data_IF_064914802825
#
_entry.id   IF_064914802825
#
_cell.length_a   1.000
_cell.length_b   1.000
_cell.length_c   1.000
_cell.angle_alpha   90.00
_cell.angle_beta   90.00
_cell.angle_gamma   90.00
#
_symmetry.space_group_name_H-M   'P 1'
#
loop_
_entity.id
_entity.type
_entity.pdbx_description
1 polymer ?
#
# COMPACT_ATOMS: atom_id res chain seq x y z
N UNK A 1 12.99 42.96 -67.13
CA UNK A 1 12.32 42.91 -68.27
C UNK A 1 11.45 42.34 -67.55
N UNK A 2 10.09 42.94 -67.47
CA UNK A 2 9.00 43.23 -68.37
C UNK A 2 7.96 41.55 -68.52
N UNK A 3 7.02 41.58 -68.42
CA UNK A 3 6.08 41.99 -68.36
C UNK A 3 4.51 41.57 -67.85
N UNK A 4 3.40 42.24 -66.94
CA UNK A 4 2.12 42.64 -66.95
C UNK A 4 0.98 41.43 -67.42
N UNK A 5 0.16 41.23 -67.33
CA UNK A 5 -0.87 42.11 -67.04
C UNK A 5 -2.46 41.08 -66.70
N UNK A 6 -2.94 41.66 -66.06
CA UNK A 6 -4.64 41.90 -66.34
C UNK A 6 -5.96 41.42 -66.12
N UNK A 7 -6.77 40.74 -65.46
CA UNK A 7 -8.17 41.66 -65.15
C UNK A 7 -8.48 40.97 -66.09
N UNK A 8 -10.13 41.22 -65.59
CA UNK A 8 -11.70 41.17 -65.63
C UNK A 8 -12.61 40.31 -64.93
N UNK A 9 -13.51 40.55 -64.09
CA UNK A 9 -14.75 41.23 -63.80
C UNK A 9 -15.88 40.05 -64.64
N UNK A 10 -16.94 40.04 -64.42
CA UNK A 10 -17.66 40.65 -62.97
C UNK A 10 -19.21 40.01 -63.30
N UNK A 11 -19.88 39.87 -62.41
CA UNK A 11 -21.87 40.46 -62.15
C UNK A 11 -22.39 39.49 -62.92
N UNK A 12 -23.29 39.20 -62.05
CA UNK A 12 -24.91 40.01 -61.36
C UNK A 12 -25.60 39.15 -60.96
N UNK A 13 -26.07 38.85 -59.81
CA UNK A 13 -27.52 39.60 -58.98
C UNK A 13 -28.32 38.93 -59.72
N UNK A 14 -29.22 38.34 -58.60
CA UNK A 14 -31.00 37.69 -58.96
C UNK A 14 -31.81 37.54 -57.65
N UNK A 15 -32.22 38.84 -57.11
CA UNK A 15 -33.33 39.07 -55.93
C UNK A 15 -34.38 38.23 -56.24
N UNK A 16 -35.16 37.42 -55.32
CA UNK A 16 -36.63 37.10 -55.05
C UNK A 16 -36.46 36.54 -53.72
N UNK A 17 -37.35 37.31 -52.93
CA UNK A 17 -38.29 37.37 -51.85
C UNK A 17 -39.39 36.70 -51.78
N UNK A 18 -39.53 35.84 -50.97
CA UNK A 18 -41.11 35.44 -50.37
C UNK A 18 -41.57 35.19 -49.18
N UNK A 19 -42.48 36.01 -48.12
CA UNK A 19 -43.03 35.57 -47.28
C UNK A 19 -44.06 34.41 -46.77
N UNK A 20 -43.72 33.46 -45.87
CA UNK A 20 -44.88 33.23 -45.68
C UNK A 20 -45.03 32.73 -44.12
N UNK A 21 -45.46 33.63 -43.40
CA UNK A 21 -45.94 33.29 -41.84
C UNK A 21 -46.39 31.67 -41.47
N UNK A 22 -46.58 31.52 -40.13
CA UNK A 22 -47.18 30.44 -40.08
C UNK A 22 -46.91 29.62 -38.48
N UNK A 23 -47.40 30.36 -37.52
CA UNK A 23 -47.50 29.50 -36.55
C UNK A 23 -46.52 28.83 -34.94
N UNK A 24 -46.77 29.45 -33.91
CA UNK A 24 -46.72 28.54 -32.82
C UNK A 24 -46.20 27.47 -32.51
N UNK A 25 -45.64 27.10 -31.70
CA UNK A 25 -45.87 25.51 -31.45
C UNK A 25 -44.76 25.14 -30.19
N UNK A 26 -45.47 25.34 -29.19
CA UNK A 26 -44.47 25.19 -27.66
C UNK A 26 -43.61 24.27 -27.45
N UNK A 27 -42.52 24.49 -27.11
CA UNK A 27 -41.64 24.07 -25.64
C UNK A 27 -40.53 22.74 -25.54
N UNK A 28 -39.43 23.03 -25.43
CA UNK A 28 -39.20 21.80 -25.51
C UNK A 28 -37.78 22.12 -25.64
N UNK A 29 -36.94 22.71 -24.37
CA UNK A 29 -35.55 23.04 -24.55
C UNK A 29 -34.63 21.59 -24.06
N UNK A 30 -34.88 20.92 -25.33
CA UNK A 30 -33.78 19.81 -25.17
C UNK A 30 -32.29 20.45 -24.62
N UNK A 31 -31.69 20.28 -23.14
CA UNK A 31 -30.38 20.24 -22.51
C UNK A 31 -29.49 19.53 -23.33
N UNK A 32 -28.92 19.96 -24.60
CA UNK A 32 -27.63 18.84 -24.69
C UNK A 32 -27.08 18.28 -23.66
N UNK A 33 -27.27 17.31 -23.52
CA UNK A 33 -26.13 16.78 -22.67
C UNK A 33 -24.71 17.12 -23.10
N UNK A 34 -24.11 17.80 -21.86
CA UNK A 34 -22.90 18.20 -22.37
C UNK A 34 -21.70 16.81 -22.69
N UNK A 35 -21.33 16.52 -23.63
CA UNK A 35 -20.74 14.98 -23.61
C UNK A 35 -19.73 15.28 -22.42
N UNK A 36 -19.63 14.47 -21.56
CA UNK A 36 -18.56 13.86 -20.54
C UNK A 36 -17.10 14.95 -21.41
N UNK A 37 -16.99 15.62 -20.22
CA UNK A 37 -15.30 16.47 -20.91
C UNK A 37 -14.53 15.26 -20.64
N UNK A 38 -13.66 14.68 -21.82
CA UNK A 38 -12.68 13.90 -21.63
C UNK A 38 -11.99 14.09 -20.44
N UNK A 39 -11.87 13.56 -19.52
CA UNK A 39 -10.46 13.62 -18.23
C UNK A 39 -9.65 14.05 -18.83
N UNK A 40 -9.62 15.21 -18.26
CA UNK A 40 -7.84 15.44 -18.42
C UNK A 40 -7.26 14.18 -18.21
N UNK A 41 -6.00 13.61 -18.38
CA UNK A 41 -5.23 12.72 -18.74
C UNK A 41 -4.21 13.35 -17.52
N UNK A 42 -4.00 12.60 -16.42
CA UNK A 42 -3.17 12.29 -15.24
C UNK A 42 -1.98 11.64 -14.78
N UNK A 43 -1.14 11.78 -14.25
CA UNK A 43 -0.05 11.62 -14.48
C UNK A 43 0.12 11.20 -12.42
N UNK A 44 0.41 10.08 -12.09
CA UNK A 44 0.38 9.03 -11.06
C UNK A 44 1.69 8.55 -10.82
N UNK A 45 2.27 9.55 -9.59
CA UNK A 45 3.76 8.71 -9.16
C UNK A 45 3.36 7.74 -8.43
N UNK A 46 4.03 6.15 -8.27
CA UNK A 46 3.89 4.93 -7.36
C UNK A 46 5.29 4.72 -7.16
N UNK A 47 5.61 4.77 -5.79
CA UNK A 47 6.97 4.79 -5.18
C UNK A 47 6.48 3.77 -4.11
N UNK A 48 7.14 2.84 -4.57
CA UNK A 48 7.37 0.99 -3.73
C UNK A 48 8.91 1.22 -2.58
N UNK A 49 8.88 1.04 -1.70
CA UNK A 49 10.18 0.59 -0.82
C UNK A 49 11.13 -0.14 -1.02
N UNK A 50 10.91 -1.48 -1.63
CA UNK A 50 11.39 -2.85 -1.89
C UNK A 50 10.17 -3.89 -3.10
N UNK A 51 10.30 -4.84 -3.35
CA UNK A 51 9.89 -5.74 -4.07
C UNK A 51 9.81 -7.21 -2.74
N UNK A 52 8.24 -7.06 -2.25
CA UNK A 52 7.82 -8.01 -2.02
C UNK A 52 6.46 -8.55 -2.11
N UNK A 53 5.84 -9.46 -1.89
CA UNK A 53 4.50 -10.01 -2.37
C UNK A 53 3.26 -9.12 -1.45
N UNK A 54 3.58 -9.05 -0.57
CA UNK A 54 2.66 -7.58 0.00
C UNK A 54 2.13 -6.64 -0.32
N UNK A 55 3.37 -6.13 -0.96
CA UNK A 55 3.74 -4.52 -1.68
C UNK A 55 3.32 -4.08 -3.04
N UNK A 56 3.36 -5.61 -3.46
CA UNK A 56 3.10 -5.97 -4.62
C UNK A 56 1.80 -5.89 -4.66
N UNK A 57 0.86 -6.73 -4.30
CA UNK A 57 -0.09 -6.69 -4.09
C UNK A 57 -1.18 -5.58 -3.84
N UNK A 58 -0.53 -4.75 -2.88
CA UNK A 58 -1.01 -3.17 -2.75
C UNK A 58 -0.77 -2.45 -3.93
N UNK A 59 -0.19 -2.50 -4.53
CA UNK A 59 0.42 -1.71 -6.03
C UNK A 59 -0.60 -2.21 -6.62
N UNK A 60 -0.37 -3.15 -6.91
CA UNK A 60 -1.83 -3.98 -7.61
C UNK A 60 -3.21 -3.49 -7.54
N UNK A 61 -3.47 -3.52 -6.19
CA UNK A 61 -4.93 -3.52 -5.85
C UNK A 61 -5.39 -1.84 -6.24
N UNK A 62 -3.97 -0.81 -6.04
CA UNK A 62 -4.45 0.48 -6.16
C UNK A 62 -4.89 0.67 -7.47
N UNK A 63 -3.97 0.33 -8.41
CA UNK A 63 -4.20 0.09 -10.59
C UNK A 63 -6.02 -0.49 -10.10
N UNK A 64 -6.26 -1.41 -9.41
CA UNK A 64 -7.60 -1.95 -10.06
C UNK A 64 -8.74 -0.69 -9.04
N UNK A 65 -8.20 -0.31 -8.09
CA UNK A 65 -9.00 0.47 -7.17
C UNK A 65 -9.45 2.03 -7.80
N UNK A 66 -8.55 2.15 -8.71
CA UNK A 66 -8.15 3.28 -10.34
C UNK A 66 -8.96 3.12 -10.78
N UNK A 67 -8.84 2.01 -11.72
CA UNK A 67 -9.67 1.39 -13.11
C UNK A 67 -11.26 1.65 -12.15
N UNK A 68 -11.89 1.28 -11.20
CA UNK A 68 -12.83 0.89 -10.27
C UNK A 68 -13.61 2.23 -10.68
N UNK A 69 -13.13 3.44 -10.72
CA UNK A 69 -13.35 4.78 -10.26
C UNK A 69 -13.22 5.89 -12.24
N UNK A 70 -13.16 5.05 -12.39
CA UNK A 70 -12.84 5.26 -14.09
C UNK A 70 -11.71 5.59 -14.13
N UNK A 71 -10.35 5.63 -14.25
CA UNK A 71 -8.61 5.55 -14.47
C UNK A 71 -8.60 4.72 -15.21
N UNK A 72 -8.36 4.11 -16.46
CA UNK A 72 -7.23 3.47 -17.11
C UNK A 72 -6.24 3.89 -17.61
N UNK A 73 -5.08 2.90 -17.95
CA UNK A 73 -4.27 3.14 -17.85
C UNK A 73 -3.76 2.95 -19.19
N UNK A 74 -3.11 4.19 -19.87
CA UNK A 74 -2.92 4.40 -21.41
C UNK A 74 -4.09 5.11 -21.73
N UNK A 75 -5.56 4.86 -21.14
CA UNK A 75 -6.01 6.28 -21.53
C UNK A 75 -6.45 7.24 -20.99
N UNK A 76 -6.46 7.53 -19.46
CA UNK A 76 -6.64 9.02 -19.29
C UNK A 76 -5.86 9.03 -17.73
N UNK A 77 -5.13 7.55 -17.34
CA UNK A 77 -3.98 8.02 -16.54
C UNK A 77 -2.67 7.07 -17.16
N UNK A 78 -1.53 7.63 -16.18
CA UNK A 78 -0.58 7.05 -16.44
C UNK A 78 0.59 6.63 -15.20
N UNK A 79 0.99 5.61 -15.01
CA UNK A 79 1.68 5.44 -14.10
C UNK A 79 3.43 5.66 -13.94
N UNK A 80 3.65 6.07 -12.65
CA UNK A 80 5.51 6.68 -12.86
C UNK A 80 5.85 5.25 -11.75
N UNK A 81 6.08 4.37 -12.03
CA UNK A 81 6.70 3.08 -11.36
C UNK A 81 7.73 2.96 -10.79
N UNK A 82 8.32 3.09 -9.55
CA UNK A 82 9.67 3.43 -8.80
C UNK A 82 9.92 2.51 -8.03
N UNK A 83 10.60 1.37 -7.73
CA UNK A 83 11.23 0.65 -6.79
C UNK A 83 12.32 1.27 -6.34
N UNK A 84 12.20 1.75 -5.34
CA UNK A 84 13.40 2.19 -4.56
C UNK A 84 14.36 1.24 -4.31
N UNK A 85 14.04 -0.08 -4.03
CA UNK A 85 15.19 -1.27 -3.88
C UNK A 85 15.83 -1.55 -2.24
N UNK A 86 15.06 -1.03 -1.32
CA UNK A 86 15.20 -0.65 0.37
C UNK A 86 16.56 0.23 0.25
N UNK A 87 16.82 1.21 -0.42
CA UNK A 87 17.92 2.91 -0.69
C UNK A 87 17.20 3.82 -0.11
N UNK A 88 18.05 4.74 0.47
CA UNK A 88 16.78 5.90 1.20
C UNK A 88 17.62 6.75 0.03
N UNK A 89 18.57 7.45 -0.60
CA UNK A 89 18.89 7.59 -1.80
C UNK A 89 17.80 7.62 -2.61
N UNK A 90 17.58 6.32 -3.24
CA UNK A 90 16.82 6.12 -4.63
C UNK A 90 15.89 6.11 -3.99
N UNK A 91 14.85 6.32 -2.70
CA UNK A 91 13.91 6.80 -2.34
C UNK A 91 13.70 8.48 -2.39
N UNK A 92 14.83 8.99 -2.16
CA UNK A 92 14.85 10.50 -2.43
C UNK A 92 14.69 11.32 -4.19
N UNK A 93 15.62 10.12 -4.48
CA UNK A 93 15.71 10.49 -6.44
C UNK A 93 14.21 10.45 -6.65
N UNK A 94 13.78 9.49 -6.23
CA UNK A 94 12.25 9.17 -6.57
C UNK A 94 11.30 10.49 -6.40
N UNK A 95 11.35 10.48 -5.21
CA UNK A 95 10.89 11.65 -4.38
C UNK A 95 11.20 13.50 -5.32
N UNK A 96 12.08 13.86 -5.73
CA UNK A 96 12.55 14.80 -6.35
C UNK A 96 12.01 14.76 -8.22
N UNK A 97 12.26 13.18 -8.50
CA UNK A 97 11.50 13.14 -9.60
C UNK A 97 10.49 13.11 -9.82
N UNK A 98 9.48 12.85 -8.90
CA UNK A 98 7.95 13.30 -9.18
C UNK A 98 7.75 14.72 -8.82
N UNK A 99 8.17 15.35 -8.08
CA UNK A 99 8.30 16.65 -7.39
C UNK A 99 8.83 17.47 -8.78
N UNK A 100 9.29 17.30 -9.53
CA UNK A 100 9.96 18.09 -10.84
C UNK A 100 9.11 17.58 -12.02
N UNK A 101 8.12 16.28 -12.23
CA UNK A 101 7.65 15.93 -13.09
C UNK A 101 6.34 16.39 -12.80
N UNK A 102 5.96 17.05 -11.51
CA UNK A 102 4.99 17.76 -11.05
C UNK A 102 3.36 16.44 -11.54
N UNK A 103 3.66 15.62 -10.66
CA UNK A 103 2.74 14.04 -10.91
C UNK A 103 1.65 14.78 -9.98
N UNK A 104 0.15 14.52 -10.53
CA UNK A 104 -0.91 14.69 -10.15
C UNK A 104 -1.35 14.18 -8.70
N UNK A 105 -0.46 13.00 -8.26
CA UNK A 105 -1.21 12.23 -7.27
C UNK A 105 0.03 11.21 -7.04
N UNK A 106 0.98 11.32 -5.70
CA UNK A 106 2.10 10.02 -5.50
C UNK A 106 1.39 9.29 -4.85
N UNK A 107 1.34 7.92 -5.48
CA UNK A 107 1.16 6.26 -3.92
C UNK A 107 1.93 5.95 -3.70
N UNK A 108 2.61 6.20 -2.29
CA UNK A 108 3.80 5.69 -1.83
C UNK A 108 3.43 4.38 -0.72
N UNK A 109 3.98 3.56 -1.58
CA UNK A 109 4.01 1.99 -0.69
C UNK A 109 4.74 1.52 0.52
N UNK A 110 5.07 1.42 1.50
CA UNK A 110 5.50 1.20 2.98
C UNK A 110 6.05 2.77 3.44
N UNK A 111 6.10 2.75 4.67
CA UNK A 111 6.01 3.78 6.21
C UNK A 111 7.41 4.75 5.79
N UNK A 112 8.43 4.02 5.47
CA UNK A 112 9.75 4.94 4.64
C UNK A 112 9.22 5.90 3.24
N UNK A 113 8.97 4.66 2.65
CA UNK A 113 8.32 5.63 0.84
C UNK A 113 7.56 6.72 1.14
N UNK A 114 6.35 6.07 2.32
CA UNK A 114 5.67 7.46 2.32
C UNK A 114 6.19 9.12 3.01
N UNK A 115 7.11 8.91 4.32
CA UNK A 115 7.99 9.25 4.76
C UNK A 115 8.94 10.15 3.91
N UNK A 116 9.30 9.65 3.15
CA UNK A 116 10.53 10.40 1.84
C UNK A 116 9.61 11.45 1.10
N UNK A 117 8.17 10.80 0.43
CA UNK A 117 7.50 11.62 -0.10
C UNK A 117 7.34 13.24 -0.07
N UNK A 118 6.68 12.80 1.46
CA UNK A 118 5.88 13.47 2.39
C UNK A 118 6.81 14.68 2.58
N UNK A 119 8.39 14.25 2.93
CA UNK A 119 9.04 15.33 3.25
C UNK A 119 9.43 16.30 2.33
N UNK A 120 9.45 15.55 0.70
CA UNK A 120 10.00 15.82 -0.54
C UNK A 120 8.76 17.12 -0.78
N UNK A 121 7.69 17.20 -0.43
CA UNK A 121 6.07 18.25 -1.27
C UNK A 121 5.42 18.11 -0.32
N UNK A 122 4.81 19.32 -0.04
CA UNK A 122 3.90 19.72 0.74
C UNK A 122 2.15 19.45 -0.09
N UNK A 123 2.19 19.80 -1.38
CA UNK A 123 1.55 20.28 -2.38
C UNK A 123 1.22 19.30 -3.41
N UNK A 124 1.67 18.27 -3.66
CA UNK A 124 1.20 16.88 -3.81
C UNK A 124 0.46 16.04 -3.76
N UNK A 125 -0.70 15.79 -3.57
CA UNK A 125 -1.47 14.70 -2.60
C UNK A 125 -1.10 13.82 -2.92
N UNK A 126 -0.70 12.89 -1.42
CA UNK A 126 -0.18 11.50 -0.89
C UNK A 126 -1.23 10.29 -0.92
N UNK A 127 -1.32 9.31 -1.44
CA UNK A 127 -2.12 8.71 -0.50
C UNK A 127 -0.58 7.54 -0.39
N UNK A 128 -1.06 7.29 0.86
CA UNK A 128 0.10 5.75 1.37
C UNK A 128 -0.92 4.24 1.34
N UNK A 129 -0.31 3.27 1.39
CA UNK A 129 -0.70 2.01 1.94
C UNK A 129 1.00 1.37 2.14
N UNK A 130 -0.35 0.22 2.96
CA UNK A 130 1.40 -0.53 3.48
C UNK A 130 2.12 0.48 4.92
N UNK A 131 1.22 1.06 5.53
CA UNK A 131 1.74 2.01 6.67
C UNK A 131 1.16 1.65 8.00
N UNK A 132 2.09 1.34 9.09
CA UNK A 132 1.00 0.88 9.98
C UNK A 132 0.65 1.87 11.14
N UNK A 133 1.53 3.53 11.33
CA UNK A 133 0.56 3.98 11.82
C UNK A 133 1.25 5.56 11.44
N UNK A 134 0.17 6.18 10.72
CA UNK A 134 0.17 7.50 10.14
C UNK A 134 0.76 8.41 11.40
N UNK A 135 0.43 8.38 12.32
CA UNK A 135 0.54 9.67 13.49
C UNK A 135 2.34 9.81 13.82
N UNK A 136 2.28 7.96 14.08
CA UNK A 136 3.98 7.93 14.68
C UNK A 136 4.82 7.82 13.85
N UNK A 137 4.48 7.53 12.12
CA UNK A 137 5.03 7.94 11.35
C UNK A 137 5.21 9.48 10.85
N UNK A 138 4.73 10.53 11.40
CA UNK A 138 4.70 11.79 11.55
C UNK A 138 4.26 12.24 10.28
N UNK A 139 3.30 11.56 9.42
CA UNK A 139 2.69 11.58 7.91
C UNK A 139 1.34 12.42 8.59
N UNK A 140 0.82 12.81 9.46
CA UNK A 140 -0.81 13.16 9.37
C UNK A 140 -0.67 13.68 11.04
N UNK A 141 -1.45 14.54 11.44
CA UNK A 141 -1.88 14.90 12.86
C UNK A 141 -2.38 14.16 13.19
N UNK A 142 -3.38 13.98 12.99
CA UNK A 142 -4.44 12.99 13.34
C UNK A 142 -5.00 11.87 12.40
N UNK A 143 -5.03 10.35 13.05
CA UNK A 143 -5.87 9.66 11.73
C UNK A 143 -7.42 9.54 11.11
N UNK A 144 -7.95 10.41 12.28
CA UNK A 144 -9.15 10.84 11.50
C UNK A 144 -9.83 11.74 10.23
N UNK A 145 -8.48 12.73 10.77
CA UNK A 145 -8.67 13.96 10.59
C UNK A 145 -7.11 14.41 10.28
N UNK A 146 -6.34 13.87 9.38
CA UNK A 146 -4.73 13.84 8.76
C UNK A 146 -4.09 15.47 8.55
N UNK A 147 -5.04 16.36 8.48
CA UNK A 147 -4.73 17.73 8.17
C UNK A 147 -3.09 18.05 7.71
N UNK A 148 -2.63 16.89 6.31
CA UNK A 148 -1.17 17.15 5.98
C UNK A 148 -1.70 16.79 4.26
N UNK A 149 -1.38 16.68 3.37
CA UNK A 149 -1.49 16.24 1.79
C UNK A 149 -1.49 14.66 1.75
N UNK A 150 -1.27 14.18 3.36
CA UNK A 150 -1.06 12.80 3.01
C UNK A 150 -2.42 11.93 3.87
N UNK A 151 -2.60 11.16 3.00
CA UNK A 151 -3.98 10.27 3.43
C UNK A 151 -3.48 8.73 3.21
N UNK A 152 -4.77 7.70 3.06
CA UNK A 152 -4.32 6.13 2.56
C UNK A 152 -4.78 5.56 3.43
N UNK A 153 -4.35 4.13 3.54
CA UNK A 153 -4.73 2.86 4.29
C UNK A 153 -3.83 2.46 5.52
N UNK A 154 -4.14 2.04 6.74
CA UNK A 154 -3.10 1.56 7.32
C UNK A 154 -3.16 0.30 7.78
N UNK A 155 -2.53 -0.56 7.32
CA UNK A 155 -1.89 -2.19 8.06
C UNK A 155 -1.98 -2.36 9.30
N UNK A 156 -1.91 -1.52 10.43
CA UNK A 156 -1.85 -2.18 11.65
C UNK A 156 -2.60 -3.26 11.89
N UNK A 157 -1.70 -4.03 12.02
CA UNK A 157 -2.07 -5.77 12.29
C UNK A 157 -2.45 -5.49 14.20
N UNK A 158 -3.39 -6.92 14.46
CA UNK A 158 -3.39 -7.42 15.95
C UNK A 158 -2.52 -8.00 16.55
N UNK A 159 -1.50 -6.88 17.11
CA UNK A 159 0.10 -7.49 17.61
C UNK A 159 -0.46 -8.19 18.78
N UNK A 160 -0.97 -8.10 19.87
CA UNK A 160 -1.35 -8.74 20.96
C UNK A 160 -2.15 -10.15 20.50
N UNK A 161 -2.90 -10.11 19.86
CA UNK A 161 -3.62 -11.14 19.53
C UNK A 161 -3.04 -12.23 18.46
N UNK A 162 -2.17 -11.70 17.74
CA UNK A 162 -0.95 -12.15 16.80
C UNK A 162 0.10 -13.04 18.07
N UNK A 163 0.26 -13.07 19.02
CA UNK A 163 0.87 -13.12 20.61
C UNK A 163 0.16 -14.40 20.99
N UNK A 164 -1.08 -14.17 21.23
CA UNK A 164 -1.99 -14.65 21.82
C UNK A 164 -2.16 -16.02 20.80
N UNK A 165 -2.38 -16.01 19.59
CA UNK A 165 -2.41 -17.16 18.41
C UNK A 165 -1.08 -17.82 18.56
N UNK A 166 0.64 -16.81 18.81
CA UNK A 166 1.75 -18.04 19.11
C UNK A 166 1.44 -18.77 20.47
N UNK A 167 0.85 -18.15 21.16
CA UNK A 167 0.99 -18.93 22.80
C UNK A 167 -0.08 -19.77 22.72
N UNK A 168 -0.78 -20.16 21.37
CA UNK A 168 -2.21 -21.12 21.14
C UNK A 168 -1.13 -22.24 20.23
N UNK A 169 -0.69 -22.06 19.87
CA UNK A 169 0.58 -22.68 18.80
C UNK A 169 1.47 -23.17 19.79
N UNK A 170 2.13 -22.46 20.50
CA UNK A 170 3.17 -22.91 21.62
C UNK A 170 2.96 -22.47 22.81
N UNK A 171 2.21 -23.34 23.67
CA UNK A 171 1.70 -23.30 25.01
C UNK A 171 3.06 -22.92 25.96
N UNK A 172 3.62 -23.24 25.53
CA UNK A 172 5.15 -23.39 26.90
C UNK A 172 5.92 -22.57 26.54
N UNK A 173 6.14 -21.60 25.42
CA UNK A 173 6.71 -20.38 25.39
C UNK A 173 6.80 -19.48 26.20
N UNK A 174 8.34 -19.39 26.80
CA UNK A 174 8.09 -18.45 27.93
C UNK A 174 9.38 -16.93 27.06
N UNK A 175 9.99 -17.49 26.43
CA UNK A 175 11.13 -16.55 25.08
C UNK A 175 10.89 -16.29 23.88
N UNK A 176 10.06 -15.14 23.59
CA UNK A 176 9.76 -14.98 21.78
C UNK A 176 11.20 -14.40 21.51
N UNK A 177 11.56 -14.29 20.35
CA UNK A 177 12.35 -13.75 19.93
C UNK A 177 11.87 -12.45 18.67
N UNK A 178 12.32 -11.48 18.01
CA UNK A 178 11.73 -11.13 17.10
C UNK A 178 12.84 -10.31 16.24
N UNK A 179 12.75 -10.56 15.37
CA UNK A 179 13.54 -9.60 13.90
C UNK A 179 13.18 -8.70 13.11
N UNK A 180 13.78 -7.38 13.16
CA UNK A 180 13.23 -6.35 12.33
C UNK A 180 13.83 -5.10 12.21
N UNK A 181 13.44 -4.26 11.06
CA UNK A 181 14.78 -3.51 11.06
C UNK A 181 14.57 -2.34 11.62
N UNK A 182 15.88 -1.74 12.47
CA UNK A 182 15.97 -0.98 13.55
C UNK A 182 15.90 0.52 12.55
N UNK A 183 15.90 1.23 11.47
CA UNK A 183 15.28 2.64 10.91
C UNK A 183 14.03 2.16 10.58
N UNK A 184 12.93 0.85 10.62
CA UNK A 184 11.60 0.96 10.24
C UNK A 184 10.63 1.39 11.39
N UNK A 185 9.95 2.29 11.48
CA UNK A 185 9.16 3.37 12.69
C UNK A 185 8.20 2.55 13.00
N UNK A 186 7.55 1.82 11.79
CA UNK A 186 6.42 0.98 11.89
C UNK A 186 7.09 -0.53 12.97
N UNK A 187 8.12 -1.05 12.47
CA UNK A 187 8.30 -2.21 13.02
C UNK A 187 9.09 -2.32 14.37
N UNK A 188 9.30 -1.07 14.81
CA UNK A 188 9.74 -0.62 16.21
C UNK A 188 8.25 -0.40 16.93
N UNK A 189 6.80 0.18 16.43
CA UNK A 189 6.16 0.83 17.15
C UNK A 189 5.34 -0.83 17.45
N UNK A 190 4.97 -1.65 16.55
CA UNK A 190 4.55 -3.49 16.46
C UNK A 190 5.57 -3.63 17.75
N UNK A 191 7.24 -3.58 17.70
CA UNK A 191 7.65 -4.26 18.86
C UNK A 191 7.16 -4.13 20.39
N UNK A 192 7.02 -2.71 19.91
CA UNK A 192 6.99 -1.99 21.25
C UNK A 192 5.71 -2.18 21.58
N UNK A 193 4.04 -2.33 21.27
CA UNK A 193 3.11 -3.17 21.25
C UNK A 193 3.13 -4.68 22.09
N UNK A 194 4.13 -5.41 20.91
CA UNK A 194 5.13 -7.10 21.58
C UNK A 194 4.62 -6.87 22.90
N UNK A 195 6.38 -6.30 23.31
CA UNK A 195 6.96 -6.06 24.43
C UNK A 195 5.52 -6.03 25.97
N UNK A 196 4.60 -4.70 25.67
CA UNK A 196 3.34 -4.65 26.32
C UNK A 196 2.74 -6.02 26.61
N UNK A 197 2.39 -6.75 25.32
CA UNK A 197 1.76 -7.17 25.62
C UNK A 197 2.08 -8.73 26.27
N UNK A 198 3.40 -8.56 25.73
CA UNK A 198 4.20 -9.92 26.85
C UNK A 198 4.31 -10.26 27.93
N UNK A 199 4.80 -8.87 28.26
CA UNK A 199 4.85 -8.38 29.95
C UNK A 199 3.72 -9.05 30.55
N UNK A 200 2.31 -8.61 30.34
CA UNK A 200 1.21 -9.29 30.65
C UNK A 200 1.03 -10.96 30.73
N UNK A 201 1.77 -11.51 30.32
CA UNK A 201 1.85 -12.75 29.89
C UNK A 201 2.72 -13.19 30.89
N UNK A 202 3.80 -12.87 31.45
CA UNK A 202 5.19 -13.23 31.99
C UNK A 202 5.95 -13.70 30.33
N UNK A 203 6.36 -13.66 29.41
CA UNK A 203 6.90 -13.60 28.35
C UNK A 203 7.71 -12.76 27.96
N UNK A 204 8.83 -13.19 28.09
CA UNK A 204 10.26 -12.20 27.47
C UNK A 204 10.62 -12.08 26.01
N UNK A 205 11.08 -10.73 25.71
CA UNK A 205 11.10 -10.39 24.03
C UNK A 205 13.05 -10.36 24.07
N UNK A 206 12.95 -11.54 23.17
CA UNK A 206 14.54 -11.31 22.45
C UNK A 206 14.54 -10.46 21.33
N UNK A 207 15.23 -9.48 21.16
CA UNK A 207 15.56 -8.83 19.56
C UNK A 207 16.86 -8.62 19.42
N UNK A 208 16.78 -9.30 17.99
CA UNK A 208 17.69 -9.15 17.28
C UNK A 208 17.71 -7.84 15.98
N UNK A 209 18.21 -6.98 15.67
CA UNK A 209 17.61 -5.53 14.70
C UNK A 209 18.73 -6.04 13.50
N UNK A 210 18.06 -5.73 12.66
CA UNK A 210 19.00 -5.69 11.00
C UNK A 210 19.10 -4.56 10.57
N UNK A 211 20.31 -4.08 9.79
CA UNK A 211 20.32 -2.90 8.85
C UNK A 211 19.96 -3.42 7.26
N UNK A 212 19.70 -4.51 6.82
CA UNK A 212 19.73 -4.79 5.70
C UNK A 212 19.57 -5.76 5.41
N UNK A 213 19.30 -7.22 4.30
CA UNK A 213 19.07 -8.09 4.19
C UNK A 213 20.16 -8.89 4.48
N UNK A 214 21.09 -8.62 4.14
CA UNK A 214 22.43 -9.42 4.50
C UNK A 214 22.46 -9.93 6.36
N UNK A 215 21.95 -9.57 6.82
CA UNK A 215 22.13 -9.54 8.43
C UNK A 215 20.78 -10.53 8.65
N UNK A 216 19.44 -10.51 7.74
CA UNK A 216 18.97 -11.43 8.78
C UNK A 216 19.40 -13.03 8.85
N UNK A 217 20.28 -13.44 8.16
CA UNK A 217 20.52 -14.64 8.28
C UNK A 217 21.31 -14.75 9.90
N UNK A 218 22.42 -14.18 9.86
CA UNK A 218 23.08 -14.01 11.37
C UNK A 218 21.91 -13.29 12.62
N UNK A 219 21.41 -12.51 11.96
CA UNK A 219 20.15 -12.12 13.30
C UNK A 219 19.33 -13.45 13.42
N UNK A 220 18.90 -13.98 12.58
CA UNK A 220 18.00 -15.51 12.78
C UNK A 220 18.73 -16.29 13.63
N UNK A 221 20.10 -16.96 13.16
CA UNK A 221 21.01 -17.86 14.15
C UNK A 221 21.82 -17.16 15.86
N UNK A 222 21.56 -15.79 15.99
CA UNK A 222 21.85 -15.68 17.06
C UNK A 222 20.56 -15.92 18.35
N UNK A 223 19.60 -15.87 17.50
CA UNK A 223 18.27 -16.34 18.79
C UNK A 223 17.69 -17.79 18.58
N UNK A 224 18.32 -18.92 18.04
CA UNK A 224 18.85 -19.88 18.25
C UNK A 224 18.82 -20.53 19.34
N UNK A 225 18.35 -21.97 19.69
CA UNK A 225 18.66 -22.22 20.96
C UNK A 225 18.12 -21.31 22.11
N UNK A 226 17.98 -20.06 22.15
CA UNK A 226 17.34 -18.89 22.92
C UNK A 226 16.04 -18.28 23.06
N UNK A 227 15.25 -19.01 22.33
CA UNK A 227 13.80 -18.72 22.31
C UNK A 227 13.00 -19.44 21.55
N UNK A 228 11.49 -20.04 22.10
CA UNK A 228 10.99 -20.70 21.48
C UNK A 228 9.99 -20.64 20.41
N UNK A 229 9.90 -19.29 20.35
CA UNK A 229 9.12 -18.88 18.55
C UNK A 229 10.21 -17.84 18.42
N UNK A 230 9.68 -17.59 16.88
CA UNK A 230 9.77 -15.84 16.53
C UNK A 230 8.32 -15.27 16.26
N UNK A 231 8.44 -13.87 16.36
CA UNK A 231 7.51 -13.31 16.24
C UNK A 231 8.25 -11.89 14.71
N UNK A 232 7.61 -11.93 13.53
CA UNK A 232 8.26 -10.97 12.94
C UNK A 232 7.24 -10.10 12.34
N UNK A 233 7.17 -8.42 12.69
CA UNK A 233 6.40 -7.72 12.35
C UNK A 233 5.86 -7.47 11.24
N UNK A 234 4.98 -6.78 10.56
CA UNK A 234 5.56 -6.41 9.01
C UNK A 234 6.39 -5.17 8.78
N UNK A 235 7.63 -5.97 8.62
CA UNK A 235 8.75 -5.46 8.05
C UNK A 235 8.67 -5.64 6.85
N UNK A 236 9.70 -4.48 6.30
CA UNK A 236 9.79 -4.59 4.82
C UNK A 236 11.19 -5.25 4.24
N UNK A 237 11.96 -4.95 5.09
CA UNK A 237 13.15 -5.88 4.61
C UNK A 237 13.27 -7.59 4.94
N UNK A 238 12.84 -7.63 6.01
CA UNK A 238 12.30 -9.15 6.37
C UNK A 238 11.53 -9.69 6.03
N UNK A 239 10.62 -8.97 5.31
CA UNK A 239 9.40 -10.02 4.42
C UNK A 239 10.21 -10.02 2.96
N UNK A 240 10.78 -9.19 2.47
CA UNK A 240 11.75 -9.47 1.29
C UNK A 240 12.53 -10.66 1.09
N UNK A 241 12.95 -10.65 2.88
CA UNK A 241 14.25 -12.42 3.00
C UNK A 241 13.70 -13.14 3.71
N UNK A 242 12.00 -13.23 3.75
CA UNK A 242 11.72 -13.92 4.40
C UNK A 242 12.34 -15.89 4.07
N UNK A 243 12.48 -16.18 2.94
CA UNK A 243 13.01 -17.44 2.08
C UNK A 243 14.37 -17.76 3.24
N UNK A 244 15.31 -16.53 2.94
CA UNK A 244 16.49 -16.64 3.69
C UNK A 244 16.53 -17.07 5.00
N UNK A 245 15.35 -15.99 6.02
CA UNK A 245 15.16 -16.45 7.66
C UNK A 245 14.46 -17.88 7.58
N UNK A 246 14.05 -18.50 6.64
CA UNK A 246 13.05 -19.67 7.00
C UNK A 246 14.16 -20.77 6.71
N UNK A 247 14.91 -20.53 5.90
CA UNK A 247 16.16 -21.54 6.05
C UNK A 247 16.62 -21.63 7.47
N UNK A 248 16.82 -20.59 8.23
CA UNK A 248 17.47 -20.51 9.21
C UNK A 248 16.45 -21.54 10.27
N UNK A 249 15.56 -20.83 10.36
CA UNK A 249 14.35 -21.49 11.66
C UNK A 249 13.65 -22.71 11.14
N UNK A 250 13.41 -23.08 9.95
CA UNK A 250 13.11 -24.12 9.77
C UNK A 250 14.45 -25.57 9.78
N UNK A 251 15.58 -25.00 9.80
CA UNK A 251 16.60 -26.20 10.16
C UNK A 251 16.72 -26.48 11.47
N UNK A 252 16.14 -25.10 12.43
CA UNK A 252 16.22 -25.00 14.04
C UNK A 252 14.69 -25.82 14.21
N UNK A 253 13.82 -25.84 13.77
CA UNK A 253 12.18 -26.17 14.19
C UNK A 253 11.56 -24.93 14.49
N UNK A 254 12.40 -23.79 14.64
CA UNK A 254 11.63 -22.71 15.46
C UNK A 254 10.55 -21.92 14.70
N UNK A 255 9.36 -22.08 14.91
CA UNK A 255 7.90 -21.74 14.31
C UNK A 255 8.14 -19.75 14.44
N UNK A 256 7.29 -19.47 13.24
CA UNK A 256 7.23 -18.08 13.24
C UNK A 256 6.00 -17.69 13.11
N UNK A 257 5.37 -16.33 14.06
CA UNK A 257 4.04 -16.08 13.82
C UNK A 257 4.50 -14.59 13.25
N UNK A 258 3.84 -14.70 12.03
CA UNK A 258 4.38 -13.45 11.32
C UNK A 258 3.12 -11.98 11.61
N UNK A 259 3.29 -10.81 11.20
CA UNK A 259 2.71 -9.55 10.88
C UNK A 259 1.85 -9.51 9.73
N UNK A 260 2.14 -10.27 8.60
CA UNK A 260 1.33 -10.12 7.46
C UNK A 260 1.05 -11.67 7.31
N UNK A 261 0.31 -11.90 5.74
CA UNK A 261 0.02 -13.17 5.28
C UNK A 261 0.69 -13.68 4.21
N UNK A 262 1.45 -12.48 3.52
CA UNK A 262 2.56 -12.92 2.61
C UNK A 262 3.96 -13.72 3.06
N UNK A 263 4.20 -13.06 4.65
CA UNK A 263 5.59 -13.31 4.76
C UNK A 263 4.91 -15.25 5.44
N UNK A 264 3.52 -15.31 6.34
CA UNK A 264 3.29 -16.57 6.31
C UNK A 264 3.09 -17.74 5.46
N UNK A 265 2.74 -17.08 4.08
CA UNK A 265 2.79 -18.50 2.97
C UNK A 265 4.45 -17.96 2.20
N UNK A 266 4.91 -17.13 2.45
CA UNK A 266 6.51 -17.38 2.07
C UNK A 266 7.57 -18.22 3.50
N UNK A 267 7.01 -19.20 3.99
CA UNK A 267 7.56 -20.11 5.21
C UNK A 267 7.51 -19.83 6.35
N UNK A 268 6.71 -18.87 6.91
CA UNK A 268 5.99 -18.25 8.26
C UNK A 268 5.03 -19.27 8.62
N UNK A 269 4.91 -19.92 9.97
CA UNK A 269 4.15 -20.82 10.39
C UNK A 269 2.19 -19.88 10.13
N UNK A 270 1.86 -19.20 11.17
CA UNK A 270 0.78 -18.57 10.90
C UNK A 270 0.82 -17.09 11.18
N UNK A 271 -0.13 -16.47 11.10
CA UNK A 271 -0.54 -14.88 11.26
C UNK A 271 -2.24 -14.60 11.56
N UNK A 272 -2.16 -13.65 12.19
CA UNK A 272 -3.64 -13.18 11.81
C UNK A 272 -3.56 -11.52 10.93
N UNK A 273 -3.42 -11.92 9.65
CA UNK A 273 -3.34 -10.73 8.76
C UNK A 273 -3.57 -9.97 8.37
N UNK A 274 -3.45 -8.72 7.47
CA UNK A 274 -4.25 -7.90 6.65
C UNK A 274 -3.87 -8.39 5.26
N UNK A 275 -5.10 -8.04 4.21
CA UNK A 275 -5.28 -8.27 3.10
C UNK A 275 -4.53 -6.93 2.15
N UNK A 276 -3.32 -7.08 1.94
CA UNK A 276 -2.74 -5.93 0.94
C UNK A 276 -3.46 -5.28 0.12
N UNK A 277 -4.26 -6.76 -1.30
CA UNK A 277 -4.20 -6.14 -2.43
C UNK A 277 -5.92 -5.11 -1.78
N UNK A 278 -7.01 -5.69 -0.39
CA UNK A 278 -8.11 -4.61 -0.41
C UNK A 278 -7.69 -3.51 0.07
N UNK A 279 -6.49 -3.32 0.69
CA UNK A 279 -6.14 -1.86 1.25
C UNK A 279 -5.57 -1.39 0.31
N UNK A 280 -5.00 -1.68 -0.96
CA UNK A 280 -4.67 -0.94 -2.11
C UNK A 280 -5.76 -0.87 -3.24
N UNK A 281 -6.78 -1.56 -3.03
CA UNK A 281 -7.98 -1.10 -3.63
C UNK A 281 -8.76 0.25 -2.98
N UNK A 282 -8.85 -0.17 -1.81
CA UNK A 282 -9.05 1.48 -1.16
C UNK A 282 -8.36 2.43 -1.26
N UNK A 283 -7.22 2.08 -1.63
CA UNK A 283 -6.38 3.77 -1.81
C UNK A 283 -6.55 3.94 -2.83
N UNK A 284 -6.46 3.31 -3.72
CA UNK A 284 -6.79 3.77 -5.48
C UNK A 284 -8.41 4.22 -5.31
N UNK A 285 -9.40 3.69 -4.77
CA UNK A 285 -10.93 4.96 -4.66
C UNK A 285 -10.41 5.85 -3.83
N UNK A 286 -9.51 6.01 -3.12
CA UNK A 286 -9.36 7.07 -2.44
C UNK A 286 -8.38 7.98 -3.53
N UNK A 287 -8.15 7.65 -4.22
CA UNK A 287 -6.71 8.31 -4.88
C UNK A 287 -7.51 9.04 -6.04
N UNK A 288 -8.85 8.67 -6.53
CA UNK A 288 -9.96 8.58 -7.66
C UNK A 288 -10.36 9.82 -7.16
N UNK A 289 -10.92 9.67 -6.09
CA UNK A 289 -11.52 10.80 -5.33
C UNK A 289 -11.22 12.13 -4.93
N UNK A 290 -10.21 12.03 -5.11
CA UNK A 290 -8.74 13.42 -4.76
C UNK A 290 -8.62 13.74 -6.66
N UNK A 291 -8.01 12.81 -6.91
CA UNK A 291 -7.73 13.68 -8.60
C UNK A 291 -9.24 13.72 -9.24
N UNK A 292 -10.65 13.70 -8.72
CA UNK A 292 -11.74 14.40 -9.13
C UNK A 292 -12.26 15.45 -8.57
N UNK A 293 -11.60 15.58 -7.43
CA UNK A 293 -11.84 17.01 -6.64
C UNK A 293 -13.00 16.74 -5.85
N UNK A 294 -13.56 15.86 -5.78
CA UNK A 294 -14.95 15.22 -4.52
C UNK A 294 -13.96 15.09 -3.09
N UNK A 295 -12.62 15.05 -2.89
CA UNK A 295 -12.33 14.88 -1.53
C UNK A 295 -10.88 15.32 -1.84
N UNK A 296 -10.63 15.64 -0.03
CA UNK A 296 -8.83 16.57 -0.40
C UNK A 296 -8.40 15.59 1.18
N UNK A 297 -7.20 15.19 0.72
CA UNK A 297 -6.31 14.36 1.68
C UNK A 297 -6.42 14.86 2.88
N UNK A 298 -6.09 15.94 3.16
CA UNK A 298 -6.50 16.32 4.65
C UNK A 298 -7.89 16.22 5.75
N UNK A 299 -9.03 16.06 4.96
CA UNK A 299 -9.93 15.44 5.29
C UNK A 299 -10.52 14.26 5.29
N UNK A 300 -9.75 13.38 4.73
CA UNK A 300 -9.97 11.81 4.11
C UNK A 300 -9.56 11.16 5.56
N UNK A 301 -10.10 10.44 6.55
CA UNK A 301 -9.37 9.36 7.03
C UNK A 301 -8.84 8.88 6.86
N UNK A 302 -7.99 8.00 7.71
CA UNK A 302 -6.84 6.52 7.50
C UNK A 302 -7.91 5.58 7.49
N UNK A 303 -7.77 4.46 6.58
CA UNK A 303 -8.62 3.59 6.77
C UNK A 303 -8.18 2.26 6.96
N UNK A 304 -8.77 1.50 7.73
CA UNK A 304 -7.71 0.03 7.63
C UNK A 304 -9.04 -1.33 7.41
N UNK A 305 -8.31 -2.17 7.38
CA UNK A 305 -9.13 -3.49 7.92
C UNK A 305 -9.60 -3.40 9.57
N UNK A 306 -11.20 -4.04 9.02
CA UNK A 306 -11.25 -4.65 10.75
C UNK A 306 -11.17 -6.20 11.34
N UNK A 307 -11.70 -6.86 10.17
CA UNK A 307 -11.29 -8.38 10.51
C UNK A 307 -10.54 -8.93 9.85
N UNK A 308 -9.77 -9.44 10.63
CA UNK A 308 -8.92 -10.20 10.10
C UNK A 308 -9.27 -11.88 10.92
N UNK A 309 -8.42 -12.48 10.02
CA UNK A 309 -8.40 -13.79 9.80
C UNK A 309 -7.41 -14.54 9.72
N UNK A 310 -7.46 -15.80 9.92
CA UNK A 310 -6.15 -16.46 10.57
C UNK A 310 -5.20 -17.31 9.65
N UNK A 311 -4.76 -17.07 9.32
CA UNK A 311 -3.97 -18.09 8.11
C UNK A 311 -2.47 -18.97 8.58
N UNK A 312 -2.84 -20.04 8.69
CA UNK A 312 -1.87 -20.99 8.96
C UNK A 312 -1.15 -21.89 8.02
N UNK A 313 -0.17 -21.96 7.76
CA UNK A 313 0.52 -22.41 7.07
C UNK A 313 1.23 -24.16 7.24
N UNK A 314 0.55 -25.26 7.07
CA UNK A 314 0.55 -26.53 7.37
C UNK A 314 1.64 -27.05 6.49
N UNK A 315 2.29 -26.54 5.84
CA UNK A 315 3.40 -27.09 4.96
C UNK A 315 5.19 -26.93 6.32
N UNK A 316 4.50 -25.95 6.57
CA UNK A 316 5.54 -25.60 7.83
C UNK A 316 5.34 -26.07 8.91
N UNK A 317 4.59 -25.88 9.06
CA UNK A 317 3.88 -26.72 10.41
C UNK A 317 4.39 -28.38 10.66
N UNK A 318 3.97 -28.82 9.38
CA UNK A 318 4.53 -30.51 9.06
C UNK A 318 5.93 -30.68 9.18
N UNK A 319 6.74 -29.68 8.47
CA UNK A 319 8.16 -29.90 8.27
C UNK A 319 9.23 -29.08 9.84
N UNK A 320 8.29 -28.32 10.74
CA UNK A 320 9.27 -28.00 11.59
C UNK A 320 8.72 -29.28 13.47
N UNK A 321 7.57 -30.04 12.70
CA UNK A 321 6.85 -30.87 13.92
C UNK A 321 5.93 -30.23 14.87
N UNK A 322 5.19 -29.18 14.24
CA UNK A 322 4.61 -28.77 15.36
C UNK A 322 3.29 -29.13 15.26
N UNK A 323 2.02 -28.93 16.48
CA UNK A 323 1.16 -29.71 16.01
C UNK A 323 -0.25 -28.29 16.28
N UNK A 324 -0.78 -28.08 15.13
CA UNK A 324 -1.85 -26.88 15.36
C UNK A 324 -2.50 -27.49 16.11
N UNK A 325 -3.04 -26.42 16.88
CA UNK A 325 -4.60 -27.15 17.98
C UNK A 325 -6.24 -26.92 16.99
N UNK A 326 -6.71 -28.02 17.08
CA UNK A 326 -7.90 -27.67 16.02
C UNK A 326 -9.29 -26.53 16.53
N UNK A 327 -8.61 -25.78 17.69
CA UNK A 327 -9.41 -24.56 18.01
C UNK A 327 -8.42 -23.42 16.91
N UNK A 328 -7.63 -23.71 16.73
CA UNK A 328 -6.75 -22.45 15.96
C UNK A 328 -7.05 -22.98 14.35
N UNK A 329 -7.75 -24.25 14.05
CA UNK A 329 -7.35 -24.46 12.75
C UNK A 329 -8.83 -24.06 12.39
N UNK A 330 -10.11 -23.99 13.19
CA UNK A 330 -11.25 -23.74 13.08
C UNK A 330 -11.91 -22.17 12.48
N UNK A 331 -11.49 -22.14 11.06
CA UNK A 331 -12.06 -20.64 10.50
C UNK A 331 -10.76 -20.12 9.96
N UNK A 332 -9.48 -20.66 10.10
CA UNK A 332 -8.12 -20.56 9.63
C UNK A 332 -8.55 -20.57 8.15
N UNK A 333 -7.60 -19.63 6.99
CA UNK A 333 -7.44 -20.24 5.83
C UNK A 333 -5.86 -21.16 6.45
N UNK A 334 -6.14 -22.33 5.43
CA UNK A 334 -4.62 -23.34 5.73
C UNK A 334 -4.47 -23.22 4.63
N UNK A 335 -3.16 -23.21 4.20
CA UNK A 335 -1.95 -23.22 2.87
C UNK A 335 -1.40 -24.61 3.00
N UNK A 336 -1.99 -25.12 2.46
CA UNK A 336 -1.22 -27.07 1.98
C UNK A 336 -0.16 -27.19 1.13
#
# INVERSE_FOLDING_TARGET
MNFKSKKLQALAAGVMLTLALGLAGCGGGEKKAEAPKAAAKVNVGIVQLVEHAALDAANKGFVEGMKSKGYEEGKNVTYDRQNAQADQSNLQNIAQRFVNNKVNLIYAIATPAAQTVANATSDIPIVGSAITDYKTAKLVKDNAKPGTNVTGTTDMNPVAAQLDLLLKIVPNAKTVGTIYTSSEVNSQLQIDILKEAAKKKNIVIKEATVSNVNDIQQAARSLIGKVDALYVPTDNIVASAMPTLTIVTEEAKLPIICGEENMAKAGGLATLGVDYYKLGVVSGEMAADILQGKAKPQDMAIRGQKDFKALINMKVANKIGVKIPEEVLKGAEVVK
#
